data_IF_245751019388
#
_entry.id   IF_245751019388
#
_cell.length_a   1.000
_cell.length_b   1.000
_cell.length_c   1.000
_cell.angle_alpha   90.00
_cell.angle_beta   90.00
_cell.angle_gamma   90.00
#
_symmetry.space_group_name_H-M   'P 1'
#
loop_
_entity.id
_entity.type
_entity.pdbx_description
1 polymer ?
#
# COMPACT_ATOMS: atom_id res chain seq x y z
N UNK A 1 -13.16 11.68 22.93
CA UNK A 1 -12.50 10.53 21.77
C UNK A 1 -11.46 10.61 22.15
N UNK A 2 -10.84 10.22 23.25
CA UNK A 2 -9.56 9.89 23.72
C UNK A 2 -10.15 8.40 24.72
N UNK A 3 -10.69 7.91 24.76
CA UNK A 3 -10.92 6.81 26.04
C UNK A 3 -11.34 5.28 25.22
N UNK A 4 -10.64 5.25 24.09
CA UNK A 4 -10.61 3.49 23.30
C UNK A 4 -9.43 3.49 23.45
N UNK A 5 -8.61 3.98 23.57
CA UNK A 5 -6.91 3.83 23.82
C UNK A 5 -6.94 3.32 25.04
N UNK A 6 -7.14 4.38 26.18
CA UNK A 6 -6.75 3.92 27.05
C UNK A 6 -7.36 2.61 27.84
N UNK A 7 -8.44 2.46 27.52
CA UNK A 7 -9.43 1.21 28.13
C UNK A 7 -8.88 -0.45 27.84
N UNK A 8 -7.76 -0.50 26.95
CA UNK A 8 -7.65 -1.88 26.27
C UNK A 8 -5.79 -2.62 27.24
N UNK A 9 -5.03 -1.49 27.24
CA UNK A 9 -3.52 -1.61 28.11
C UNK A 9 -2.42 -1.58 27.33
N UNK A 10 -2.85 -1.68 25.94
CA UNK A 10 -1.81 -1.98 25.13
C UNK A 10 -1.26 -0.66 24.35
N UNK A 11 -1.34 0.55 25.49
CA UNK A 11 -0.54 1.69 25.25
C UNK A 11 -0.88 2.06 23.60
N UNK A 12 -1.98 1.62 22.68
CA UNK A 12 -1.92 2.08 21.26
C UNK A 12 -2.10 3.25 21.47
N UNK A 13 -1.31 3.98 20.17
CA UNK A 13 -1.98 5.24 19.81
C UNK A 13 -2.66 5.73 18.86
N UNK A 14 -3.38 6.37 19.00
CA UNK A 14 -4.25 6.94 17.72
C UNK A 14 -3.66 7.78 16.70
N UNK A 15 -3.81 7.45 15.79
CA UNK A 15 -2.78 8.23 14.41
C UNK A 15 -3.67 9.79 14.05
N UNK A 16 -2.92 10.12 13.46
CA UNK A 16 -3.88 11.47 13.12
C UNK A 16 -4.24 11.41 11.52
N UNK A 17 -3.33 11.05 10.49
CA UNK A 17 -3.90 10.56 9.35
C UNK A 17 -3.18 9.32 8.77
N UNK A 18 -3.71 8.49 8.53
CA UNK A 18 -4.19 7.37 7.64
C UNK A 18 -4.11 7.54 6.09
N UNK A 19 -3.26 7.75 4.96
CA UNK A 19 -2.63 7.31 3.63
C UNK A 19 -3.16 6.00 3.17
N UNK A 20 -4.43 5.36 2.40
CA UNK A 20 -4.30 4.16 1.76
C UNK A 20 -3.66 4.53 0.13
N UNK A 21 -2.58 3.53 -0.18
CA UNK A 21 -2.27 3.62 -1.65
C UNK A 21 -2.67 2.29 -2.15
N UNK A 22 -3.60 2.13 -3.02
CA UNK A 22 -3.75 0.51 -3.85
C UNK A 22 -2.62 0.47 -4.60
N UNK A 23 -1.98 -1.04 -4.26
CA UNK A 23 -1.01 -0.87 -5.23
C UNK A 23 -1.26 -2.48 -6.14
N UNK A 24 -1.82 -3.65 -5.72
CA UNK A 24 -2.24 -4.25 -6.34
C UNK A 24 -4.43 -4.34 -6.43
N UNK A 25 -5.01 -4.81 -7.04
CA UNK A 25 -6.27 -4.75 -7.31
C UNK A 25 -6.42 -5.02 -8.67
N UNK A 26 -7.49 -5.99 -8.57
CA UNK A 26 -8.03 -6.76 -9.86
C UNK A 26 -8.72 -5.98 -10.89
N UNK A 27 -8.81 -4.58 -10.80
CA UNK A 27 -9.18 -3.96 -12.05
C UNK A 27 -8.17 -2.35 -11.70
N UNK A 28 -7.92 -1.64 -13.02
CA UNK A 28 -7.59 -0.75 -13.00
C UNK A 28 -8.00 -0.13 -14.29
N UNK A 29 -8.36 1.41 -14.20
CA UNK A 29 -8.79 2.32 -15.58
C UNK A 29 -8.12 3.55 -15.68
N UNK A 30 -7.36 3.29 -16.61
CA UNK A 30 -6.13 4.33 -16.43
C UNK A 30 -6.46 6.14 -17.06
N UNK A 31 -8.35 5.83 -17.96
CA UNK A 31 -9.04 7.02 -18.18
C UNK A 31 -10.10 7.51 -17.48
N UNK A 32 -9.67 7.07 -16.02
CA UNK A 32 -10.91 7.27 -15.12
C UNK A 32 -10.02 8.24 -13.93
N UNK A 33 -9.81 9.55 -14.33
CA UNK A 33 -8.46 10.38 -13.70
C UNK A 33 -9.34 11.23 -12.71
N UNK A 34 -10.78 11.51 -12.61
CA UNK A 34 -11.46 12.05 -11.65
C UNK A 34 -10.95 11.76 -9.81
N UNK A 35 -10.60 13.22 -9.45
CA UNK A 35 -10.05 13.04 -7.88
C UNK A 35 -11.51 13.43 -7.08
N UNK A 36 -11.98 13.18 -5.55
CA UNK A 36 -12.58 13.30 -5.19
C UNK A 36 -11.72 14.09 -3.81
N UNK A 37 -12.92 14.59 -2.68
CA UNK A 37 -11.73 14.92 -1.43
C UNK A 37 -10.88 14.14 -0.77
N UNK A 38 -11.54 12.88 -1.21
CA UNK A 38 -10.77 11.85 -0.30
C UNK A 38 -10.40 10.56 -1.17
N UNK A 39 -10.09 10.62 -2.07
CA UNK A 39 -9.76 9.76 -2.92
C UNK A 39 -9.26 10.97 -4.38
N UNK A 40 -7.60 10.39 -4.15
CA UNK A 40 -6.71 10.98 -5.20
C UNK A 40 -6.40 9.35 -6.40
N UNK A 41 -6.84 10.25 -7.26
CA UNK A 41 -6.36 9.30 -8.60
C UNK A 41 -5.12 9.76 -9.24
N UNK A 42 -4.59 8.53 -9.52
CA UNK A 42 -2.88 9.14 -10.24
C UNK A 42 -3.33 9.28 -11.90
N UNK A 43 -2.82 10.33 -12.04
CA UNK A 43 -1.89 10.07 -14.02
C UNK A 43 -1.01 9.54 -13.84
N UNK A 44 -1.55 8.76 -15.02
CA UNK A 44 -0.39 7.57 -15.44
C UNK A 44 0.10 7.69 -17.02
N UNK A 45 0.61 8.59 -17.18
CA UNK A 45 0.20 8.63 -19.02
C UNK A 45 1.92 7.38 -19.57
N UNK A 46 1.66 7.04 -20.81
CA UNK A 46 2.08 5.91 -21.52
C UNK A 46 3.71 6.70 -21.61
N UNK A 47 4.85 5.66 -21.51
CA UNK A 47 4.48 3.91 -20.89
C UNK A 47 4.35 3.90 -19.66
N UNK A 48 3.89 4.44 -18.57
CA UNK A 48 4.11 3.84 -17.28
C UNK A 48 2.78 3.87 -16.56
N UNK A 49 2.58 2.74 -17.15
CA UNK A 49 0.96 1.89 -16.74
C UNK A 49 1.26 1.23 -15.67
N UNK A 50 -0.17 1.55 -14.81
CA UNK A 50 -0.47 0.55 -13.86
C UNK A 50 -0.93 -0.38 -14.38
N UNK A 51 -0.91 -2.05 -13.62
CA UNK A 51 -1.73 -2.94 -14.01
C UNK A 51 -2.47 -3.44 -13.02
N UNK A 52 -3.49 -3.94 -13.42
CA UNK A 52 -4.09 -4.90 -12.57
C UNK A 52 -3.95 -6.64 -12.65
N UNK A 53 -4.05 -7.07 -11.67
CA UNK A 53 -3.85 -8.85 -11.54
C UNK A 53 -4.88 -9.10 -10.36
N UNK A 54 -5.03 -10.68 -10.40
CA UNK A 54 -5.32 -11.43 -9.35
C UNK A 54 -5.00 -11.03 -8.00
N UNK A 55 -5.74 -10.35 -7.34
CA UNK A 55 -4.72 -10.48 -5.71
C UNK A 55 -5.11 -9.14 -5.18
N UNK A 56 -4.46 -8.53 -4.15
CA UNK A 56 -4.04 -7.50 -3.17
C UNK A 56 -2.78 -7.30 -2.86
N UNK A 57 -2.91 -5.69 -2.64
CA UNK A 57 -2.01 -5.17 -1.91
C UNK A 57 -2.11 -3.44 -1.71
N UNK A 58 -1.68 -3.21 -0.29
CA UNK A 58 -1.41 -1.75 -0.28
C UNK A 58 -0.51 -1.16 0.64
N UNK A 59 -0.36 0.19 0.07
CA UNK A 59 0.38 0.44 1.51
C UNK A 59 0.15 1.59 2.10
N UNK A 60 0.23 1.25 3.48
CA UNK A 60 -0.76 2.60 4.57
C UNK A 60 0.55 3.47 5.14
N UNK A 61 0.31 4.75 4.72
CA UNK A 61 1.12 5.79 5.75
C UNK A 61 0.03 6.05 6.73
N UNK A 62 1.14 6.42 8.19
CA UNK A 62 0.37 6.22 9.37
C UNK A 62 1.41 7.34 9.63
N UNK A 63 0.51 8.58 9.88
CA UNK A 63 0.96 10.10 10.64
C UNK A 63 0.54 9.73 11.79
N UNK A 64 1.17 10.17 12.72
CA UNK A 64 1.40 10.86 14.70
C UNK A 64 1.98 11.85 14.50
N UNK A 65 1.87 13.05 15.04
CA UNK A 65 2.37 13.95 15.20
C UNK A 65 3.49 14.25 13.78
N UNK A 66 4.67 14.40 14.05
CA UNK A 66 5.81 14.47 13.10
C UNK A 66 6.49 12.99 12.82
N UNK A 67 5.93 12.30 13.19
CA UNK A 67 5.80 10.67 12.68
C UNK A 67 5.42 9.95 11.38
N UNK A 68 5.95 9.29 10.59
CA UNK A 68 5.44 8.98 9.68
C UNK A 68 6.21 7.39 9.17
N UNK A 69 5.26 6.46 9.29
CA UNK A 69 5.00 5.09 9.28
C UNK A 69 4.81 4.06 7.67
N UNK A 70 5.24 3.45 7.05
CA UNK A 70 4.81 3.10 5.60
C UNK A 70 4.65 1.24 6.14
N UNK A 71 3.58 0.89 5.81
CA UNK A 71 3.26 -0.65 5.94
C UNK A 71 2.28 -1.04 4.53
N UNK A 72 3.27 -2.22 4.32
CA UNK A 72 2.76 -2.39 3.09
C UNK A 72 1.54 -4.07 3.44
N UNK A 73 0.69 -4.00 3.13
CA UNK A 73 -0.23 -4.93 3.71
C UNK A 73 -0.52 -5.97 2.09
N UNK A 74 -0.52 -7.08 2.17
CA UNK A 74 -0.09 -8.04 1.40
C UNK A 74 0.95 -7.47 0.04
N UNK A 75 0.90 -8.63 -0.94
CA UNK A 75 1.93 -8.33 -1.63
C UNK A 75 1.76 -8.80 -3.04
N UNK A 76 0.44 -9.13 -3.43
CA UNK A 76 -0.63 -9.62 -4.79
C UNK A 76 0.02 -11.03 -5.20
N UNK A 77 -0.40 -11.25 -6.54
CA UNK A 77 0.12 -12.42 -6.93
C UNK A 77 1.45 -13.05 -7.46
N UNK A 78 1.75 -11.83 -8.13
CA UNK A 78 3.29 -11.32 -9.09
C UNK A 78 4.17 -9.99 -8.69
N UNK A 79 5.31 -10.70 -8.38
CA UNK A 79 6.55 -9.42 -7.99
C UNK A 79 6.25 -8.73 -9.58
N UNK A 80 5.96 -9.03 -10.54
CA UNK A 80 5.95 -8.16 -11.83
C UNK A 80 4.62 -6.66 -11.86
N UNK A 81 3.82 -7.28 -11.36
CA UNK A 81 2.60 -6.28 -10.55
C UNK A 81 3.14 -5.63 -9.96
N UNK A 82 3.40 -5.78 -8.48
CA UNK A 82 3.76 -5.17 -7.29
C UNK A 82 4.68 -4.40 -7.75
N UNK A 83 5.93 -4.63 -8.17
CA UNK A 83 6.95 -3.78 -8.18
C UNK A 83 6.52 -2.40 -9.56
N UNK A 84 6.36 -3.09 -10.46
CA UNK A 84 5.25 -1.90 -11.72
C UNK A 84 4.70 -0.80 -11.18
N UNK A 85 3.69 -1.38 -10.19
CA UNK A 85 2.72 -0.27 -9.64
C UNK A 85 3.48 0.96 -8.63
N UNK A 86 4.46 -0.06 -7.72
CA UNK A 86 5.09 1.05 -6.53
C UNK A 86 6.09 1.75 -7.38
N UNK A 87 6.97 1.45 -9.00
CA UNK A 87 7.65 2.37 -9.60
C UNK A 87 6.68 2.97 -9.77
N UNK A 88 5.54 3.02 -10.88
CA UNK A 88 4.86 3.62 -11.25
C UNK A 88 4.29 5.15 -10.70
N UNK A 89 3.86 4.49 -9.45
CA UNK A 89 3.54 5.26 -7.82
C UNK A 89 4.37 6.33 -7.46
N UNK A 90 5.95 5.75 -7.84
CA UNK A 90 6.89 6.68 -6.90
C UNK A 90 7.20 5.98 -5.98
N UNK A 91 6.99 5.11 -5.28
CA UNK A 91 7.09 4.57 -3.97
C UNK A 91 8.22 3.72 -4.04
N UNK A 92 9.25 3.72 -3.07
CA UNK A 92 10.52 3.44 -2.48
C UNK A 92 10.35 2.35 -1.96
N UNK A 93 10.77 1.14 -2.07
CA UNK A 93 10.36 -0.41 -1.68
C UNK A 93 11.23 -0.11 -0.36
N UNK A 94 12.47 0.59 -0.32
CA UNK A 94 13.73 0.96 0.60
C UNK A 94 12.87 1.73 1.73
N UNK A 95 11.91 2.40 1.76
CA UNK A 95 10.92 3.33 2.54
C UNK A 95 10.24 2.24 3.02
N UNK A 96 9.92 1.49 2.95
CA UNK A 96 8.45 0.15 3.50
C UNK A 96 8.88 -0.03 5.06
N UNK A 97 8.61 0.24 6.41
CA UNK A 97 8.95 0.30 7.45
C UNK A 97 8.92 -1.44 7.49
N UNK A 98 7.40 -2.24 7.15
CA UNK A 98 7.13 -3.38 7.36
C UNK A 98 6.28 -3.76 6.34
N UNK A 99 5.63 -5.49 6.24
CA UNK A 99 5.04 -5.98 5.49
C UNK A 99 4.29 -6.83 6.37
N UNK A 100 3.04 -6.78 6.11
CA UNK A 100 2.02 -7.65 6.85
C UNK A 100 0.93 -8.07 5.92
N UNK A 101 0.76 -9.77 6.13
CA UNK A 101 0.30 -10.50 5.56
C UNK A 101 -1.18 -10.94 5.90
N UNK A 102 -2.39 -10.76 5.45
CA UNK A 102 -3.93 -11.15 5.83
C UNK A 102 -3.70 -12.28 6.07
N UNK A 103 -3.18 -12.97 5.05
CA UNK A 103 -3.19 -14.26 4.98
C UNK A 103 -2.23 -15.27 3.91
N UNK A 104 -2.19 -16.51 4.35
CA UNK A 104 -0.63 -17.30 3.04
C UNK A 104 -1.60 -17.40 1.90
N UNK A 105 -2.80 -16.87 1.38
CA UNK A 105 -2.49 -17.64 0.05
C UNK A 105 -1.99 -16.56 -1.26
N UNK A 106 -1.49 -17.06 -2.07
CA UNK A 106 -0.67 -16.74 -3.01
C UNK A 106 -1.10 -15.69 -4.07
N UNK A 107 -2.24 -15.32 -4.05
CA UNK A 107 -2.86 -13.99 -4.64
C UNK A 107 -2.46 -12.62 -3.70
N UNK A 108 -2.02 -13.09 -2.38
CA UNK A 108 -1.59 -12.24 -1.17
C UNK A 108 -0.24 -11.78 -0.78
N UNK A 109 0.53 -12.72 -1.15
CA UNK A 109 2.04 -13.39 -0.41
C UNK A 109 3.02 -13.34 -2.12
N UNK A 110 2.16 -13.76 -3.15
CA UNK A 110 3.04 -14.21 -4.34
C UNK A 110 4.25 -12.94 -4.76
N UNK A 111 3.94 -11.75 -4.70
CA UNK A 111 5.03 -10.64 -4.61
C UNK A 111 5.75 -10.89 -3.69
N UNK A 112 6.17 -10.98 -2.35
CA UNK A 112 6.77 -11.05 -1.61
C UNK A 112 8.54 -11.07 -1.58
N UNK A 113 8.73 -12.29 -1.95
CA UNK A 113 10.16 -12.51 -2.07
C UNK A 113 10.42 -12.14 -2.86
N UNK A 114 10.44 -11.53 -3.55
CA UNK A 114 11.10 -10.14 -4.93
C UNK A 114 10.83 -9.12 -4.10
N UNK A 115 10.21 -8.31 -4.08
CA UNK A 115 9.68 -7.12 -3.02
C UNK A 115 10.42 -7.20 -1.79
N UNK A 116 10.80 -8.13 -1.14
CA UNK A 116 11.81 -8.39 0.08
C UNK A 116 13.02 -8.13 -0.73
N UNK A 117 13.55 -9.01 -1.50
CA UNK A 117 14.98 -8.25 -2.22
C UNK A 117 15.55 -7.29 -2.79
N UNK A 118 14.43 -5.89 -2.82
CA UNK A 118 14.67 -4.99 -3.37
C UNK A 118 14.39 -3.64 -2.49
N UNK A 119 13.90 -4.72 -1.41
CA UNK A 119 13.41 -3.35 -0.33
C UNK A 119 15.00 -2.93 0.99
N UNK A 120 15.90 -3.91 0.29
CA UNK A 120 17.19 -3.67 1.00
C UNK A 120 17.66 -2.36 0.93
#
# INVERSE_FOLDING_TARGET
MSDFAASNGLGLREADRLEVTILVDNYTDSLLIQSTDVVKRPMTPPPNWLLAEHGFSCLLKICVGAEEHLVMMDAGVSPTCLLNNLRVLKKDPGEIDSVVLSHGHFDHCGGLVEFLKVAR
#
